data_IF_467683917523
#
_entry.id   IF_467683917523
#
_cell.length_a   1.000
_cell.length_b   1.000
_cell.length_c   1.000
_cell.angle_alpha   90.00
_cell.angle_beta   90.00
_cell.angle_gamma   90.00
#
_symmetry.space_group_name_H-M   'P 1'
#
loop_
_entity.id
_entity.type
_entity.pdbx_description
1 polymer ?
#
# COMPACT_ATOMS: atom_id res chain seq x y z
N UNK A 1 -24.43 43.01 -3.96
CA UNK A 1 -25.25 42.16 -5.00
C UNK A 1 -24.46 42.37 -6.14
N UNK A 2 -23.60 41.23 -6.42
CA UNK A 2 -22.90 41.04 -8.00
C UNK A 2 -23.25 39.52 -7.97
N UNK A 3 -24.01 38.93 -8.90
CA UNK A 3 -24.40 38.07 -8.94
C UNK A 3 -23.44 37.38 -9.92
N UNK A 4 -22.71 36.28 -9.55
CA UNK A 4 -22.33 35.28 -10.38
C UNK A 4 -23.12 33.99 -11.38
N UNK A 5 -22.92 34.59 -12.68
CA UNK A 5 -24.12 34.06 -13.61
C UNK A 5 -23.15 32.60 -13.94
N UNK A 6 -23.97 31.71 -14.43
CA UNK A 6 -23.92 30.52 -14.73
C UNK A 6 -23.39 29.40 -13.77
N UNK A 7 -24.93 28.55 -14.47
CA UNK A 7 -24.97 26.86 -13.86
C UNK A 7 -23.61 25.73 -14.60
N UNK A 8 -23.20 25.03 -14.00
CA UNK A 8 -21.84 24.80 -14.34
C UNK A 8 -21.23 23.67 -13.20
N UNK A 9 -22.06 22.41 -12.79
CA UNK A 9 -21.75 21.34 -11.65
C UNK A 9 -20.05 20.74 -12.99
N UNK A 10 -19.33 20.94 -11.51
CA UNK A 10 -17.95 20.85 -12.15
C UNK A 10 -17.92 19.31 -12.49
N UNK A 11 -18.28 18.99 -13.52
CA UNK A 11 -17.92 17.61 -14.26
C UNK A 11 -17.06 16.74 -13.39
N UNK A 12 -17.81 15.86 -13.30
CA UNK A 12 -16.28 14.84 -12.48
C UNK A 12 -15.74 14.70 -14.00
N UNK A 13 -14.63 14.60 -13.82
CA UNK A 13 -13.02 14.51 -14.50
C UNK A 13 -12.50 13.29 -14.74
N UNK A 14 -12.93 12.30 -13.81
CA UNK A 14 -13.07 10.58 -13.49
C UNK A 14 -13.96 10.40 -14.49
N UNK A 15 -13.96 10.04 -15.63
CA UNK A 15 -14.65 9.66 -17.09
C UNK A 15 -13.63 9.02 -18.10
N UNK A 16 -13.87 7.83 -18.75
CA UNK A 16 -13.15 7.46 -19.81
C UNK A 16 -12.35 8.37 -20.99
N UNK A 17 -13.88 8.66 -21.53
CA UNK A 17 -13.62 10.18 -22.21
C UNK A 17 -12.31 11.08 -21.58
N UNK A 18 -12.57 11.82 -20.56
CA UNK A 18 -12.29 12.67 -19.87
C UNK A 18 -10.94 12.23 -20.00
N UNK A 19 -10.37 11.00 -18.92
CA UNK A 19 -9.23 10.60 -18.96
C UNK A 19 -8.02 10.77 -20.28
N UNK A 20 -8.69 10.06 -21.28
CA UNK A 20 -8.07 9.88 -22.61
C UNK A 20 -7.80 11.06 -23.13
N UNK A 21 -8.68 11.89 -23.30
CA UNK A 21 -7.84 13.52 -23.28
C UNK A 21 -7.24 14.03 -22.85
N UNK A 22 -7.16 13.65 -21.29
CA UNK A 22 -6.41 14.84 -20.42
C UNK A 22 -5.15 13.90 -20.66
N UNK A 23 -4.94 12.70 -20.95
CA UNK A 23 -2.94 12.17 -20.85
C UNK A 23 -2.87 12.72 -23.09
N UNK A 24 -3.83 12.76 -23.81
CA UNK A 24 -3.79 12.73 -24.82
C UNK A 24 -3.03 14.53 -24.83
N UNK A 25 -3.88 15.08 -24.19
CA UNK A 25 -3.71 16.56 -24.31
C UNK A 25 -2.13 16.82 -24.03
N UNK A 26 -1.46 16.14 -22.75
CA UNK A 26 -0.61 16.63 -22.03
C UNK A 26 0.78 15.21 -23.10
N UNK A 27 0.46 14.61 -23.77
CA UNK A 27 1.76 13.64 -24.57
C UNK A 27 2.22 12.57 -23.49
N UNK A 28 0.84 12.21 -22.80
CA UNK A 28 1.56 11.23 -21.36
C UNK A 28 1.05 9.72 -22.21
N UNK A 29 1.49 9.28 -22.60
CA UNK A 29 1.40 7.39 -22.97
C UNK A 29 1.66 6.74 -21.60
N UNK A 30 0.39 6.14 -21.51
CA UNK A 30 0.39 5.12 -19.78
C UNK A 30 1.41 4.42 -20.28
N UNK A 31 2.68 4.06 -19.39
CA UNK A 31 3.65 3.65 -19.46
C UNK A 31 3.32 2.14 -18.80
N UNK A 32 3.24 1.08 -19.85
CA UNK A 32 3.50 -0.26 -18.82
C UNK A 32 4.64 -1.13 -17.92
N UNK A 33 5.44 -0.32 -18.26
CA UNK A 33 6.83 -0.26 -17.17
C UNK A 33 6.57 0.53 -16.04
N UNK A 34 6.33 1.52 -15.90
CA UNK A 34 6.09 2.09 -14.71
C UNK A 34 4.70 2.21 -14.31
N UNK A 35 3.48 0.95 -14.33
CA UNK A 35 2.44 0.24 -14.22
C UNK A 35 1.50 1.24 -13.80
N UNK A 36 1.50 2.34 -15.12
CA UNK A 36 0.48 3.37 -14.80
C UNK A 36 -0.68 2.84 -14.90
N UNK A 37 -1.79 2.90 -14.41
CA UNK A 37 -3.36 2.51 -14.58
C UNK A 37 -4.33 3.54 -13.40
N UNK A 38 -5.08 4.71 -14.62
CA UNK A 38 -5.64 5.69 -14.09
C UNK A 38 -6.95 5.06 -13.52
N UNK A 39 -7.20 6.20 -12.40
CA UNK A 39 -8.84 5.41 -11.76
C UNK A 39 -9.80 6.42 -12.63
N UNK A 40 -10.66 5.72 -13.18
CA UNK A 40 -11.69 6.40 -14.55
C UNK A 40 -13.09 6.54 -13.85
N UNK A 41 -13.27 5.56 -12.66
CA UNK A 41 -14.58 6.07 -11.95
C UNK A 41 -14.61 7.43 -10.59
N UNK A 42 -15.42 8.10 -10.88
CA UNK A 42 -15.51 8.78 -9.78
C UNK A 42 -16.19 8.34 -8.30
N UNK A 43 -16.95 7.34 -8.26
CA UNK A 43 -17.30 6.55 -7.11
C UNK A 43 -16.37 5.68 -6.38
N UNK A 44 -15.32 5.18 -7.21
CA UNK A 44 -14.20 4.39 -6.66
C UNK A 44 -13.34 5.00 -5.95
N UNK A 45 -13.07 6.64 -6.62
CA UNK A 45 -11.79 7.26 -5.92
C UNK A 45 -12.80 7.94 -4.46
N UNK A 46 -13.83 7.92 -4.62
CA UNK A 46 -14.86 8.60 -2.96
C UNK A 46 -14.94 7.24 -2.56
N UNK A 47 -15.16 6.42 -3.00
CA UNK A 47 -15.33 5.14 -1.96
C UNK A 47 -14.04 4.51 -1.21
N UNK A 48 -12.79 4.64 -2.09
CA UNK A 48 -11.65 4.60 -1.72
C UNK A 48 -10.87 5.85 -0.31
N UNK A 49 -11.21 7.03 -0.60
CA UNK A 49 -11.14 8.40 -0.28
C UNK A 49 -11.78 7.69 1.52
N UNK A 50 -13.17 7.70 1.41
CA UNK A 50 -14.47 6.90 2.18
C UNK A 50 -13.87 5.57 3.04
N UNK A 51 -12.73 4.88 2.76
CA UNK A 51 -12.38 3.94 3.34
C UNK A 51 -11.36 4.28 4.94
N UNK A 52 -10.63 5.43 4.94
CA UNK A 52 -10.01 6.16 5.82
C UNK A 52 -10.57 6.44 7.41
N UNK A 53 -9.95 6.68 8.03
CA UNK A 53 -10.56 6.88 9.63
C UNK A 53 -10.38 8.69 9.93
N UNK A 54 -10.41 8.66 10.88
CA UNK A 54 -10.09 10.39 11.25
C UNK A 54 -8.74 10.58 11.23
N UNK A 55 -7.71 11.17 10.01
CA UNK A 55 -6.74 11.70 10.06
C UNK A 55 -6.53 12.95 10.20
N UNK A 56 -5.92 14.02 10.20
CA UNK A 56 -5.46 15.57 10.22
C UNK A 56 -4.95 15.43 8.37
N UNK A 57 -4.14 14.45 7.56
CA UNK A 57 -4.19 14.36 6.67
C UNK A 57 -3.90 13.22 5.68
N UNK A 58 -4.04 13.53 4.81
CA UNK A 58 -3.77 12.26 3.70
C UNK A 58 -2.12 12.74 3.03
N UNK A 59 -1.76 11.59 3.05
CA UNK A 59 -0.73 11.01 2.03
C UNK A 59 -0.84 10.18 1.42
N UNK A 60 -0.94 10.87 -0.22
CA UNK A 60 -0.83 10.10 -1.49
C UNK A 60 0.25 9.57 -2.50
N UNK A 61 0.64 8.14 -2.76
CA UNK A 61 1.53 7.82 -3.73
C UNK A 61 1.34 7.51 -5.13
N UNK A 62 1.52 8.18 -6.02
CA UNK A 62 0.90 8.17 -7.02
C UNK A 62 -0.12 8.90 -7.60
N UNK A 63 -0.65 10.18 -7.21
CA UNK A 63 -1.92 10.55 -7.98
C UNK A 63 -2.52 10.63 -9.07
N UNK A 64 -1.35 10.66 -10.26
CA UNK A 64 -2.00 10.24 -11.60
C UNK A 64 -2.45 11.21 -12.13
N UNK A 65 -3.52 11.63 -12.12
CA UNK A 65 -4.52 12.67 -12.97
C UNK A 65 -5.43 13.65 -11.74
N UNK A 66 -4.97 12.86 -10.39
CA UNK A 66 -5.67 13.28 -9.73
C UNK A 66 -6.67 12.94 -8.97
N UNK A 67 -7.41 12.31 -9.71
CA UNK A 67 -8.79 11.58 -9.31
C UNK A 67 -9.48 10.99 -7.68
N UNK A 68 -8.26 10.41 -7.20
CA UNK A 68 -8.55 10.18 -5.81
C UNK A 68 -8.07 11.43 -5.10
N UNK A 69 -6.91 12.35 -5.46
CA UNK A 69 -6.66 13.23 -4.72
C UNK A 69 -7.61 14.35 -4.77
N UNK A 70 -8.45 14.71 -5.27
CA UNK A 70 -9.99 15.37 -5.31
C UNK A 70 -10.80 14.82 -3.99
N UNK A 71 -10.98 13.70 -3.88
CA UNK A 71 -11.68 12.84 -2.97
C UNK A 71 -10.98 13.02 -1.64
N UNK A 72 -9.85 12.49 -1.89
CA UNK A 72 -8.99 12.87 -0.15
C UNK A 72 -9.04 14.54 0.09
N UNK A 73 -9.14 15.48 -0.77
CA UNK A 73 -8.67 16.77 -0.32
C UNK A 73 -10.28 17.51 0.04
N UNK A 74 -11.60 16.79 -0.45
CA UNK A 74 -12.87 17.17 0.20
C UNK A 74 -12.63 16.24 1.56
N UNK A 75 -12.28 15.57 1.99
CA UNK A 75 -11.76 14.23 2.90
C UNK A 75 -11.47 15.42 3.86
N UNK A 76 -10.27 15.46 4.05
CA UNK A 76 -9.51 16.29 4.87
C UNK A 76 -8.40 17.28 4.95
N UNK A 77 -9.01 17.45 4.14
CA UNK A 77 -8.54 19.35 3.38
C UNK A 77 -7.18 19.71 3.58
N UNK A 78 -6.34 18.13 3.50
CA UNK A 78 -4.59 18.66 3.51
C UNK A 78 -4.31 17.33 2.64
N UNK A 79 -3.82 17.38 1.14
CA UNK A 79 -3.30 16.31 0.76
C UNK A 79 -1.87 16.77 0.53
N UNK A 80 -0.80 16.01 0.93
CA UNK A 80 0.70 15.61 0.63
C UNK A 80 0.80 14.43 -0.71
N UNK A 81 1.10 14.65 -1.68
CA UNK A 81 1.03 13.81 -3.32
C UNK A 81 2.93 13.63 -3.26
N UNK A 82 3.17 12.02 -3.73
CA UNK A 82 4.16 12.11 -4.36
C UNK A 82 4.04 11.62 -5.82
N UNK A 83 4.69 11.97 -6.77
CA UNK A 83 4.35 11.71 -8.14
C UNK A 83 5.42 11.49 -9.12
N UNK A 84 6.05 10.90 -9.82
CA UNK A 84 7.07 10.64 -10.61
C UNK A 84 6.95 11.46 -12.09
N UNK A 85 6.00 11.15 -12.75
CA UNK A 85 5.69 12.00 -14.13
C UNK A 85 5.62 12.92 -14.04
N UNK A 86 6.81 13.95 -14.13
CA UNK A 86 7.00 15.42 -14.42
C UNK A 86 5.71 16.05 -15.01
N UNK A 87 5.19 15.35 -16.06
CA UNK A 87 3.67 15.85 -17.11
C UNK A 87 2.72 15.45 -16.70
N UNK A 88 3.04 14.84 -15.52
CA UNK A 88 1.78 14.69 -13.98
C UNK A 88 1.58 15.89 -13.36
N UNK A 89 2.91 16.10 -12.62
CA UNK A 89 2.88 16.77 -12.04
C UNK A 89 2.82 18.39 -12.35
N UNK A 90 2.70 18.45 -13.38
CA UNK A 90 2.37 19.99 -14.23
C UNK A 90 1.01 20.13 -14.00
N UNK A 91 0.26 19.10 -14.17
CA UNK A 91 -0.75 18.88 -14.47
C UNK A 91 -1.67 18.97 -13.05
N UNK A 92 -1.16 18.19 -11.81
CA UNK A 92 -1.67 18.57 -10.85
C UNK A 92 -1.41 19.84 -10.04
N UNK A 93 -0.28 20.22 -10.32
CA UNK A 93 -0.08 21.54 -9.84
C UNK A 93 -1.12 22.93 -9.99
N UNK A 94 -1.46 22.72 -11.52
CA UNK A 94 -2.34 23.67 -12.24
C UNK A 94 -3.79 23.15 -11.88
N UNK A 95 -4.14 21.93 -11.95
CA UNK A 95 -5.73 21.56 -11.57
C UNK A 95 -5.97 21.96 -10.21
N UNK A 96 -4.65 22.45 -8.96
CA UNK A 96 -4.76 22.19 -7.51
C UNK A 96 -4.81 23.45 -7.03
N UNK A 97 -3.97 24.31 -8.01
CA UNK A 97 -3.67 25.28 -7.79
C UNK A 97 -3.95 26.84 -6.88
N UNK A 98 -5.23 26.66 -7.22
CA UNK A 98 -6.17 27.18 -6.39
C UNK A 98 -6.78 26.71 -5.04
N UNK A 99 -6.61 25.73 -4.90
CA UNK A 99 -7.10 24.93 -3.88
C UNK A 99 -5.76 24.95 -2.44
N UNK A 100 -6.18 25.71 -1.53
CA UNK A 100 -5.22 25.43 -0.32
C UNK A 100 -5.61 23.88 0.16
N UNK A 101 -4.33 23.49 0.54
CA UNK A 101 -4.11 22.36 1.19
C UNK A 101 -3.38 21.11 0.70
N UNK A 102 -3.51 21.08 -0.80
CA UNK A 102 -2.55 20.29 -1.69
C UNK A 102 -0.98 20.56 -2.08
N UNK A 103 0.04 19.91 -1.06
CA UNK A 103 1.38 19.87 -1.50
C UNK A 103 1.47 19.23 -2.65
N UNK A 104 2.59 19.26 -3.72
CA UNK A 104 3.33 17.96 -4.54
C UNK A 104 4.77 17.77 -4.59
N UNK A 105 5.49 16.78 -4.59
CA UNK A 105 6.64 16.22 -4.10
C UNK A 105 6.96 15.66 -6.01
N UNK A 106 7.79 16.15 -6.70
CA UNK A 106 8.15 15.44 -7.68
C UNK A 106 9.23 15.03 -7.56
N UNK A 107 8.75 13.25 -7.43
CA UNK A 107 10.27 12.09 -7.20
C UNK A 107 9.50 10.72 -7.37
N UNK A 108 10.35 10.02 -7.31
CA UNK A 108 10.26 8.43 -6.97
C UNK A 108 10.08 8.11 -5.66
N UNK A 109 8.97 7.30 -5.67
CA UNK A 109 8.66 7.59 -4.19
C UNK A 109 9.42 6.39 -3.29
N UNK A 110 10.35 5.21 -4.37
CA UNK A 110 11.31 4.19 -3.34
C UNK A 110 12.42 5.06 -3.01
N UNK A 111 12.80 6.26 -3.64
CA UNK A 111 13.92 7.32 -3.47
C UNK A 111 13.99 8.15 -2.79
N UNK A 112 12.66 8.50 -2.77
CA UNK A 112 12.62 9.97 -1.70
C UNK A 112 12.49 9.58 -0.21
N UNK A 113 13.38 10.54 0.22
CA UNK A 113 13.24 10.66 1.74
C UNK A 113 12.34 11.09 2.46
N UNK A 114 11.36 9.62 3.02
CA UNK A 114 9.82 10.22 3.72
C UNK A 114 10.40 10.52 5.08
N UNK A 115 11.43 10.12 6.08
CA UNK A 115 11.29 11.21 7.11
C UNK A 115 11.30 12.18 7.10
N UNK A 116 11.94 13.21 6.49
CA UNK A 116 12.31 14.44 6.29
C UNK A 116 11.06 14.82 5.34
N UNK A 117 10.38 13.92 4.24
CA UNK A 117 9.25 14.49 3.47
C UNK A 117 8.28 14.62 4.55
N UNK A 118 7.90 13.45 5.70
CA UNK A 118 6.63 13.74 6.09
C UNK A 118 6.73 14.29 7.51
N UNK A 119 8.40 15.38 7.80
CA UNK A 119 8.20 15.78 9.02
C UNK A 119 7.29 17.21 9.20
N UNK A 120 6.89 17.63 7.75
CA UNK A 120 6.17 18.81 7.83
C UNK A 120 4.35 18.31 7.69
N UNK A 121 4.50 17.36 7.74
CA UNK A 121 2.99 16.85 7.34
C UNK A 121 2.66 16.82 9.06
N UNK A 122 0.98 16.99 9.84
CA UNK A 122 0.55 16.69 10.61
C UNK A 122 -0.33 15.52 10.81
N UNK A 123 0.37 14.88 12.00
CA UNK A 123 0.52 13.67 12.53
C UNK A 123 -1.06 14.16 13.06
N UNK A 124 -1.93 12.41 13.13
CA UNK A 124 -1.68 11.37 13.06
C UNK A 124 -2.36 11.58 11.09
N UNK A 125 -1.52 11.07 10.24
CA UNK A 125 -1.78 11.05 8.85
C UNK A 125 -2.42 9.50 8.27
N UNK A 126 -3.00 9.31 7.34
CA UNK A 126 -3.41 8.38 6.39
C UNK A 126 -2.85 8.40 5.15
N UNK A 127 -2.65 6.92 4.91
CA UNK A 127 -1.55 6.63 3.66
C UNK A 127 -2.53 6.35 2.35
N UNK A 128 -2.58 7.12 1.57
CA UNK A 128 -3.47 6.51 0.36
C UNK A 128 -2.37 5.97 -0.90
N UNK A 129 -2.98 5.13 -1.98
CA UNK A 129 -2.14 5.02 -3.16
C UNK A 129 -2.84 3.90 -3.76
N UNK A 130 -2.52 4.07 -5.22
CA UNK A 130 -3.10 3.04 -6.49
C UNK A 130 -1.91 2.62 -6.78
N UNK A 131 -1.10 2.04 -5.97
CA UNK A 131 0.08 1.68 -6.50
C UNK A 131 0.27 0.58 -7.51
N UNK A 132 1.57 1.14 -8.64
CA UNK A 132 2.09 0.27 -9.58
C UNK A 132 2.37 -1.14 -9.21
N UNK A 133 1.80 -1.97 -9.85
CA UNK A 133 1.75 -3.24 -9.52
C UNK A 133 3.66 -3.95 -9.40
N UNK A 134 4.10 -3.28 -10.06
CA UNK A 134 5.74 -4.28 -10.42
C UNK A 134 6.42 -3.55 -8.97
N UNK A 135 5.78 -2.60 -8.28
CA UNK A 135 7.08 -2.03 -7.24
C UNK A 135 6.19 -2.07 -5.66
N UNK A 136 4.51 -2.39 -5.91
CA UNK A 136 3.80 -2.38 -5.20
C UNK A 136 4.61 -3.47 -3.59
N UNK A 137 5.11 -4.51 -4.17
CA UNK A 137 5.90 -5.05 -2.40
C UNK A 137 7.39 -4.17 -2.11
N UNK A 138 7.75 -3.45 -3.21
CA UNK A 138 9.26 -2.53 -2.49
C UNK A 138 8.25 -1.30 -1.69
N UNK A 139 7.29 -0.42 -2.02
CA UNK A 139 6.56 0.07 -1.51
C UNK A 139 5.79 -0.16 -0.30
N UNK A 140 4.90 -1.23 -0.13
CA UNK A 140 4.39 -1.60 1.08
C UNK A 140 5.47 -2.31 2.29
N UNK A 141 6.72 -2.48 1.67
CA UNK A 141 8.06 -2.94 2.61
C UNK A 141 8.34 -1.43 3.24
N UNK A 142 8.44 0.16 2.04
CA UNK A 142 9.22 1.40 2.72
C UNK A 142 8.15 1.85 3.52
N UNK A 143 6.50 1.46 3.31
CA UNK A 143 5.53 1.75 4.34
C UNK A 143 5.44 1.14 5.66
N UNK A 144 5.86 -0.21 6.19
CA UNK A 144 6.40 -0.75 6.97
C UNK A 144 8.22 -0.37 7.43
N UNK A 145 8.67 0.44 6.99
CA UNK A 145 10.12 0.81 7.40
C UNK A 145 9.64 2.88 8.13
N UNK A 146 8.17 3.07 7.79
CA UNK A 146 7.80 4.01 8.16
C UNK A 146 6.64 3.98 9.01
N UNK A 147 6.24 3.28 9.53
CA UNK A 147 4.87 2.55 10.01
C UNK A 147 4.82 3.52 11.42
N UNK A 148 5.33 3.87 11.53
CA UNK A 148 5.27 5.25 12.98
C UNK A 148 4.89 6.49 12.48
N UNK A 149 4.71 6.86 11.67
CA UNK A 149 4.23 7.94 10.33
C UNK A 149 2.67 8.13 10.15
N UNK A 150 2.37 6.90 10.42
CA UNK A 150 0.69 6.81 9.71
C UNK A 150 0.39 6.00 10.88
N UNK A 151 -1.05 5.92 10.61
CA UNK A 151 -2.34 5.48 11.53
C UNK A 151 -2.71 4.32 11.03
N UNK A 152 -3.15 4.38 9.35
CA UNK A 152 -3.56 3.75 9.04
C UNK A 152 -2.87 3.90 7.34
N UNK A 153 -2.75 3.12 6.16
CA UNK A 153 -2.91 3.06 4.68
C UNK A 153 -4.03 2.24 4.02
N UNK A 154 -4.50 2.98 3.00
CA UNK A 154 -5.53 2.33 2.34
C UNK A 154 -5.13 2.43 0.66
N UNK A 155 -4.62 0.81 0.27
CA UNK A 155 -3.79 0.85 -0.66
C UNK A 155 -4.48 0.04 -2.22
N UNK A 156 -4.92 0.18 -2.65
CA UNK A 156 -5.30 -0.41 -3.92
C UNK A 156 -4.24 -1.27 -4.90
N UNK A 157 -4.35 -2.49 -4.69
CA UNK A 157 -3.67 -3.56 -5.16
C UNK A 157 -4.15 -4.95 -6.37
N UNK A 158 -3.31 -5.67 -6.78
CA UNK A 158 -3.59 -6.33 -7.11
C UNK A 158 -4.47 -7.73 -6.40
N UNK A 159 -5.18 -8.53 -6.88
CA UNK A 159 -6.22 -9.12 -5.98
C UNK A 159 -5.36 -10.00 -5.20
N UNK A 160 -4.49 -11.01 -5.82
CA UNK A 160 -3.66 -12.10 -5.66
C UNK A 160 -2.61 -11.60 -4.24
N UNK A 161 -2.52 -9.96 -4.57
CA UNK A 161 -1.36 -9.32 -3.42
C UNK A 161 -2.35 -9.27 -2.74
N UNK A 162 -3.49 -8.92 -2.78
CA UNK A 162 -4.59 -8.30 -1.42
C UNK A 162 -4.74 -9.48 -0.82
N UNK A 163 -5.17 -10.64 -1.42
CA UNK A 163 -5.63 -11.83 -0.63
C UNK A 163 -4.21 -12.48 0.28
N UNK A 164 -2.99 -12.06 -0.46
CA UNK A 164 -1.73 -12.84 0.46
C UNK A 164 -1.82 -12.29 1.70
N UNK A 165 -1.89 -10.49 1.74
CA UNK A 165 -1.77 -9.88 3.05
C UNK A 165 -3.00 -9.91 3.61
N UNK A 166 -3.73 -10.45 3.83
CA UNK A 166 -5.24 -11.21 4.28
C UNK A 166 -5.46 -12.28 5.06
N UNK A 167 -3.93 -13.35 4.11
CA UNK A 167 -4.15 -14.40 4.25
C UNK A 167 -4.22 -15.27 6.22
N UNK A 168 -4.95 -15.91 6.20
CA UNK A 168 -5.30 -16.64 7.57
C UNK A 168 -3.85 -17.56 7.84
N UNK A 169 -3.29 -18.37 6.41
CA UNK A 169 -2.14 -18.91 6.66
C UNK A 169 -2.24 -20.02 5.39
N UNK A 170 -0.86 -20.74 5.33
CA UNK A 170 -1.13 -21.94 4.48
C UNK A 170 -0.52 -21.62 3.19
N UNK A 171 -0.64 -22.16 1.75
CA UNK A 171 -0.52 -22.37 0.50
C UNK A 171 -0.39 -20.28 -0.12
N UNK A 172 -1.34 -19.48 -0.11
CA UNK A 172 -1.72 -18.20 0.08
C UNK A 172 -0.43 -17.41 0.84
N UNK A 173 0.02 -17.70 1.72
CA UNK A 173 1.29 -16.95 2.00
C UNK A 173 2.08 -17.03 1.74
N UNK A 174 2.86 -15.85 2.02
CA UNK A 174 4.04 -15.29 1.46
C UNK A 174 5.18 -14.10 2.47
N UNK A 175 5.89 -13.83 1.97
CA UNK A 175 7.19 -13.04 3.01
C UNK A 175 5.91 -11.41 3.18
N UNK A 176 5.27 -10.90 2.20
CA UNK A 176 4.38 -9.97 2.62
C UNK A 176 2.95 -10.31 3.93
N UNK A 177 2.71 -11.35 4.07
CA UNK A 177 1.69 -11.90 4.88
C UNK A 177 2.51 -11.80 6.60
N UNK A 178 3.96 -12.25 6.35
CA UNK A 178 4.69 -12.35 7.71
C UNK A 178 4.61 -10.35 8.08
N UNK A 179 5.12 -9.61 7.08
CA UNK A 179 5.45 -8.68 7.51
C UNK A 179 3.91 -7.79 8.01
N UNK A 180 3.06 -7.48 7.00
CA UNK A 180 2.06 -7.25 7.32
C UNK A 180 1.29 -7.42 9.03
N UNK A 181 1.54 -9.00 9.06
CA UNK A 181 1.11 -9.31 10.32
C UNK A 181 1.81 -8.88 11.79
N UNK A 182 3.25 -8.51 11.59
CA UNK A 182 4.06 -7.62 12.74
C UNK A 182 3.50 -6.36 12.40
N UNK A 183 3.67 -5.83 11.64
CA UNK A 183 3.46 -4.29 11.56
C UNK A 183 2.11 -4.01 11.55
N UNK A 184 1.12 -4.54 11.44
CA UNK A 184 -0.57 -4.28 11.74
C UNK A 184 -0.98 -4.93 12.72
N UNK A 185 -1.70 -3.79 13.54
CA UNK A 185 -3.14 -4.42 14.33
C UNK A 185 -4.28 -5.64 13.60
N UNK A 186 -4.82 -4.36 12.20
CA UNK A 186 -5.67 -5.15 11.46
C UNK A 186 -5.25 -4.68 9.77
N UNK A 187 -5.53 -6.30 9.46
CA UNK A 187 -5.72 -5.94 7.67
C UNK A 187 -6.83 -6.62 7.15
N UNK A 188 -7.21 -5.37 6.35
CA UNK A 188 -8.78 -5.78 5.70
C UNK A 188 -8.77 -5.40 4.37
N UNK A 189 -9.16 -6.64 3.55
CA UNK A 189 -9.63 -6.58 2.03
C UNK A 189 -10.95 -5.77 1.98
N UNK A 190 -11.42 -4.78 1.93
CA UNK A 190 -12.33 -4.10 1.83
C UNK A 190 -13.63 -4.33 0.80
N UNK A 191 -12.64 -4.24 -0.48
CA UNK A 191 -13.53 -4.25 -1.46
C UNK A 191 -12.77 -4.72 -2.69
N UNK A 192 -13.78 -5.59 -3.82
CA UNK A 192 -12.73 -5.58 -5.20
C UNK A 192 -12.79 -4.01 -6.39
N UNK A 193 -12.00 -4.15 -7.07
CA UNK A 193 -12.36 -3.44 -7.93
C UNK A 193 -11.97 -3.76 -9.45
N UNK A 194 -13.31 -4.00 -10.37
CA UNK A 194 -12.94 -4.54 -11.25
C UNK A 194 -11.73 -3.78 -12.71
N UNK A 195 -11.36 -4.27 -13.40
CA UNK A 195 -10.52 -3.59 -14.55
C UNK A 195 -11.15 -2.75 -15.31
N UNK A 196 -12.64 -2.51 -15.23
CA UNK A 196 -13.10 -1.57 -16.40
C UNK A 196 -12.50 0.35 -15.11
N UNK A 197 -12.47 -0.06 -14.39
CA UNK A 197 -12.28 0.90 -13.20
C UNK A 197 -11.06 1.60 -13.43
N UNK A 198 -10.20 1.24 -14.31
CA UNK A 198 -9.01 1.66 -15.00
C UNK A 198 -8.91 1.66 -16.47
N UNK A 199 -7.61 2.54 -16.60
CA UNK A 199 -6.98 2.87 -17.92
C UNK A 199 -5.73 3.37 -18.07
N UNK A 200 -4.71 2.89 -18.61
CA UNK A 200 -5.70 1.09 -19.72
C UNK A 200 -6.30 0.19 -18.22
N UNK A 201 -6.98 -0.47 -19.22
CA UNK A 201 -7.48 -1.62 -18.41
C UNK A 201 -6.26 -2.98 -17.57
N UNK A 202 -6.45 -3.34 -16.40
CA UNK A 202 -5.11 -4.32 -16.51
C UNK A 202 -6.03 -5.39 -16.51
N UNK A 203 -4.90 -6.32 -16.96
CA UNK A 203 -4.85 -7.90 -16.89
C UNK A 203 -5.85 -8.53 -15.60
N UNK A 204 -5.58 -7.88 -14.86
CA UNK A 204 -6.18 -8.41 -13.55
C UNK A 204 -7.17 -7.56 -12.56
N UNK A 205 -7.91 -8.37 -12.06
CA UNK A 205 -8.51 -7.62 -11.09
C UNK A 205 -7.87 -6.92 -9.82
N UNK A 206 -8.20 -6.01 -8.69
CA UNK A 206 -7.76 -5.17 -8.21
C UNK A 206 -8.62 -5.60 -6.86
N UNK A 207 -8.06 -5.01 -5.92
CA UNK A 207 -8.76 -4.89 -4.30
C UNK A 207 -8.03 -3.84 -3.62
N UNK A 208 -8.94 -3.29 -2.63
CA UNK A 208 -8.53 -1.92 -1.69
C UNK A 208 -8.26 -3.08 -0.32
N UNK A 209 -7.29 -2.40 0.25
CA UNK A 209 -6.80 -3.29 1.32
C UNK A 209 -6.36 -2.29 2.33
N UNK A 210 -7.11 -2.28 3.39
CA UNK A 210 -6.55 -1.05 4.38
C UNK A 210 -5.46 -2.35 5.50
N UNK A 211 -4.83 -1.12 6.03
CA UNK A 211 -3.91 -1.31 6.97
C UNK A 211 -3.92 -0.94 8.10
N UNK A 212 -4.35 -1.17 9.42
CA UNK A 212 -4.53 -0.32 10.63
C UNK A 212 -3.04 -0.75 11.19
N UNK A 213 -2.02 0.40 11.20
CA UNK A 213 -0.80 0.12 12.10
C UNK A 213 -0.84 -0.26 13.64
N UNK A 214 0.13 -1.52 14.11
CA UNK A 214 0.21 -1.14 15.52
C UNK A 214 1.69 -0.51 15.47
N UNK A 215 1.90 0.15 16.84
CA UNK A 215 2.56 0.51 17.65
C UNK A 215 3.52 -0.17 18.09
N UNK A 216 4.53 0.63 18.05
CA UNK A 216 5.95 -0.55 18.94
C UNK A 216 7.04 -1.00 17.93
N UNK A 217 6.46 -1.70 16.92
CA UNK A 217 7.22 -3.19 16.09
C UNK A 217 8.22 -1.66 14.91
N UNK A 218 9.70 -1.21 15.19
CA UNK A 218 10.47 -0.88 14.63
C UNK A 218 11.15 -1.83 13.35
N UNK A 219 10.87 -1.47 12.11
CA UNK A 219 11.96 -1.65 10.97
C UNK A 219 13.27 -2.19 11.34
N UNK A 220 13.58 -3.65 10.89
CA UNK A 220 15.03 -3.79 11.50
C UNK A 220 15.58 -4.99 10.10
N UNK A 221 16.26 -4.39 9.41
CA UNK A 221 16.77 -5.63 8.42
C UNK A 221 16.45 -6.94 8.20
N UNK A 222 16.53 -7.25 9.64
CA UNK A 222 16.43 -8.97 9.61
C UNK A 222 14.81 -9.00 9.27
N UNK A 223 13.93 -7.85 9.78
CA UNK A 223 12.31 -8.08 8.57
C UNK A 223 12.43 -7.93 6.87
N UNK A 224 13.46 -7.75 6.38
CA UNK A 224 13.95 -7.88 4.83
C UNK A 224 13.81 -9.12 4.82
N UNK A 225 15.00 -9.96 5.46
CA UNK A 225 15.90 -11.36 4.90
C UNK A 225 15.18 -11.88 5.33
N UNK A 226 14.49 -12.03 6.58
CA UNK A 226 13.86 -13.18 7.52
C UNK A 226 12.69 -13.75 6.34
N UNK A 227 11.35 -13.22 6.33
CA UNK A 227 10.29 -13.80 5.68
C UNK A 227 11.09 -14.07 4.24
N UNK A 228 11.69 -13.55 3.32
CA UNK A 228 12.27 -13.80 2.28
C UNK A 228 12.83 -15.21 2.50
N UNK A 229 13.97 -15.46 3.43
CA UNK A 229 14.21 -16.99 3.39
C UNK A 229 13.56 -18.10 3.58
N UNK A 230 12.25 -17.61 4.23
CA UNK A 230 11.48 -18.43 4.79
C UNK A 230 10.81 -19.03 3.57
N UNK A 231 10.49 -18.39 2.75
CA UNK A 231 9.35 -18.66 1.47
C UNK A 231 10.11 -18.77 0.45
N UNK A 232 11.60 -18.50 0.42
CA UNK A 232 12.32 -19.53 -0.46
C UNK A 232 12.60 -20.67 -0.94
N UNK A 233 12.41 -21.35 0.81
CA UNK A 233 12.69 -22.41 1.41
C UNK A 233 10.91 -22.93 1.38
N UNK A 234 10.43 -22.58 0.46
CA UNK A 234 8.86 -23.39 0.85
C UNK A 234 8.53 -24.62 0.91
N UNK A 235 8.77 -24.88 -0.08
CA UNK A 235 8.80 -26.64 -0.30
C UNK A 235 9.46 -27.64 0.83
N UNK A 236 10.23 -27.11 1.52
CA UNK A 236 11.57 -28.02 2.41
C UNK A 236 10.85 -27.88 4.28
N UNK A 237 10.80 -28.79 4.58
CA UNK A 237 10.93 -28.85 5.95
C UNK A 237 11.25 -27.56 6.99
N UNK A 238 10.98 -27.52 8.14
CA UNK A 238 11.86 -26.55 8.53
C UNK A 238 12.99 -26.56 9.29
N UNK A 239 13.07 -28.12 9.59
CA UNK A 239 14.42 -28.75 9.99
C UNK A 239 15.74 -28.78 9.32
N UNK A 240 14.72 -28.20 7.76
CA UNK A 240 15.96 -28.33 6.43
C UNK A 240 16.27 -27.04 6.24
N UNK A 241 15.78 -25.70 7.23
CA UNK A 241 15.99 -24.51 6.87
C UNK A 241 16.84 -23.87 8.03
N UNK A 242 16.04 -24.00 9.16
CA UNK A 242 16.47 -23.06 10.68
C UNK A 242 17.09 -24.04 11.22
N UNK A 243 17.86 -23.64 12.10
CA UNK A 243 18.45 -24.38 13.35
C UNK A 243 17.36 -25.27 14.07
N UNK A 244 17.53 -25.92 14.62
CA UNK A 244 16.82 -27.18 15.61
C UNK A 244 16.33 -26.20 17.08
N UNK A 245 17.07 -25.60 17.34
CA UNK A 245 17.40 -24.51 18.65
C UNK A 245 16.17 -23.51 18.55
N UNK A 246 15.81 -22.77 17.61
CA UNK A 246 14.63 -21.88 17.08
C UNK A 246 13.63 -22.61 17.11
N UNK A 247 13.45 -24.05 16.68
CA UNK A 247 12.27 -24.83 16.07
C UNK A 247 11.93 -25.77 18.00
N UNK A 248 12.35 -25.58 18.94
CA UNK A 248 12.75 -26.63 20.13
C UNK A 248 11.38 -26.04 20.59
N UNK A 249 10.50 -26.74 21.15
CA UNK A 249 9.28 -26.85 22.11
C UNK A 249 8.23 -25.75 20.83
N UNK A 250 8.61 -25.59 19.95
CA UNK A 250 7.00 -25.47 18.53
C UNK A 250 6.62 -25.97 18.24
N UNK A 251 5.09 -26.38 18.28
CA UNK A 251 4.38 -27.58 17.45
C UNK A 251 3.21 -26.81 17.15
N UNK A 252 2.45 -27.37 15.84
CA UNK A 252 1.01 -26.58 15.77
C UNK A 252 0.04 -27.40 16.76
N UNK A 253 -1.16 -26.90 16.20
CA UNK A 253 -2.23 -27.42 17.43
C UNK A 253 -2.61 -28.38 17.39
N UNK A 254 -2.38 -29.71 16.71
CA UNK A 254 -2.47 -31.36 16.83
C UNK A 254 -1.09 -31.47 17.02
N UNK A 255 -0.26 -30.96 17.92
CA UNK A 255 1.20 -30.93 18.59
C UNK A 255 2.21 -31.76 17.46
N UNK A 256 1.95 -31.73 16.60
CA UNK A 256 3.00 -31.72 15.59
C UNK A 256 4.43 -31.07 15.90
N UNK A 257 5.75 -31.43 15.35
CA UNK A 257 6.90 -30.25 15.81
C UNK A 257 6.97 -29.60 14.67
N UNK A 258 7.26 -28.41 14.71
CA UNK A 258 7.28 -27.32 13.72
C UNK A 258 8.59 -28.04 13.02
N UNK A 259 9.39 -28.46 13.17
CA UNK A 259 10.50 -29.08 12.73
C UNK A 259 10.61 -29.83 11.43
N UNK A 260 9.07 -31.19 11.44
CA UNK A 260 8.56 -31.64 10.48
C UNK A 260 7.74 -30.53 9.45
N UNK A 261 7.32 -29.76 9.77
CA UNK A 261 6.39 -29.55 9.09
C UNK A 261 7.28 -28.27 8.17
N UNK A 262 5.98 -27.66 6.89
CA UNK A 262 6.55 -26.45 6.22
C UNK A 262 6.19 -25.06 6.41
N UNK A 263 7.08 -24.26 6.13
CA UNK A 263 6.30 -22.78 6.52
C UNK A 263 4.53 -22.23 6.01
N UNK A 264 4.60 -23.12 5.00
CA UNK A 264 3.02 -23.22 4.01
C UNK A 264 2.05 -23.39 4.33
N UNK A 265 2.19 -24.62 4.82
CA UNK A 265 1.40 -25.57 6.45
C UNK A 265 1.10 -25.07 7.41
N UNK A 266 1.76 -23.90 7.71
CA UNK A 266 1.05 -23.76 9.33
C UNK A 266 0.17 -22.54 9.15
N UNK A 267 -0.82 -22.60 10.17
CA UNK A 267 -1.63 -20.81 10.25
C UNK A 267 -0.94 -19.54 9.93
N UNK A 268 -1.20 -18.41 9.92
CA UNK A 268 -0.29 -17.23 10.07
C UNK A 268 0.10 -16.76 10.88
N UNK A 269 -0.84 -17.27 12.58
CA UNK A 269 -0.56 -16.93 13.86
C UNK A 269 0.90 -17.51 13.92
N UNK A 270 0.87 -18.57 14.21
CA UNK A 270 2.02 -19.88 14.04
C UNK A 270 3.21 -19.44 13.37
N UNK A 271 2.91 -19.07 11.91
CA UNK A 271 4.07 -18.56 10.91
C UNK A 271 4.74 -17.26 11.96
N UNK A 272 3.67 -16.60 12.13
CA UNK A 272 4.33 -15.24 13.11
C UNK A 272 4.96 -15.29 14.43
N UNK A 273 4.37 -16.23 15.25
CA UNK A 273 5.29 -16.96 16.55
C UNK A 273 6.60 -17.40 16.04
N UNK A 274 6.93 -18.03 14.84
CA UNK A 274 8.27 -18.44 14.56
C UNK A 274 9.24 -17.36 13.85
N UNK A 275 8.17 -16.34 13.35
CA UNK A 275 8.90 -14.65 12.69
C UNK A 275 9.77 -14.21 14.07
N UNK A 276 8.13 -13.95 14.87
CA UNK A 276 9.34 -13.64 15.98
C UNK A 276 10.24 -13.51 16.93
N UNK A 277 10.34 -15.44 17.24
CA UNK A 277 11.26 -16.07 17.86
C UNK A 277 12.52 -15.96 16.82
N UNK A 278 12.61 -15.67 16.01
CA UNK A 278 13.69 -15.71 14.82
C UNK A 278 14.38 -13.92 14.71
N UNK A 279 13.67 -13.31 15.13
CA UNK A 279 13.97 -12.06 15.46
C UNK A 279 14.88 -12.03 17.02
N UNK A 280 14.22 -12.39 17.64
CA UNK A 280 14.96 -12.36 19.49
C UNK A 280 16.36 -13.05 19.23
N UNK A 281 16.22 -14.00 18.61
CA UNK A 281 17.46 -15.02 18.24
C UNK A 281 18.63 -14.57 17.64
N UNK A 282 18.19 -13.19 16.81
CA UNK A 282 19.59 -12.92 15.82
C UNK A 282 19.99 -11.64 16.75
N UNK A 283 18.72 -10.82 17.72
CA UNK A 283 19.39 -9.73 18.70
C UNK A 283 20.46 -10.46 19.80
N UNK A 284 20.33 -11.29 20.04
CA UNK A 284 21.45 -12.01 20.97
C UNK A 284 22.38 -12.73 20.67
N UNK A 285 22.92 -12.43 19.19
CA UNK A 285 23.70 -13.14 18.81
C UNK A 285 24.71 -11.75 17.96
N UNK A 286 24.59 -10.97 18.36
CA UNK A 286 25.38 -9.74 17.93
C UNK A 286 26.15 -8.88 19.69
#
# INVERSE_FOLDING_TARGET
>A
MARIPGDGAVRPWVSLPAVRRALDDRGVRPSKGRGQNFLVHPETARRIAAAGGPARAAVEIGPGLGALTESLLDRYGRVSAVEIDGRLCEHLRTRFRAGPGFELVESDALRLDWARWLSDIPAPRALFGNLPYSISAALIEKIFQHVSCFSEAILCLQLEVAERIVSAGGRSMGPITLLAHRFCERRELLFRVGPGAFYPRPEVSSAIVRFVFRSGPVWTESDRRIPRRLFQHRRKKLSSVLPREVLRDLADAEGRPFADLRIDQLPVSAAALLYGRLLQNLDHST
#
